data_IF_394819617581
#
_entry.id   IF_394819617581
#
_cell.length_a   1.000
_cell.length_b   1.000
_cell.length_c   1.000
_cell.angle_alpha   90.00
_cell.angle_beta   90.00
_cell.angle_gamma   90.00
#
_symmetry.space_group_name_H-M   'P 1'
#
loop_
_entity.id
_entity.type
_entity.pdbx_description
1 polymer ?
#
# COMPACT_ATOMS: atom_id res chain seq x y z
N UNK A 1 -15.73 16.04 -31.57
CA UNK A 1 -15.55 15.13 -30.37
C UNK A 1 -13.99 15.03 -30.22
N UNK A 2 -13.22 15.79 -29.24
CA UNK A 2 -11.65 15.83 -29.54
C UNK A 2 -11.60 15.08 -28.38
N UNK A 3 -11.17 13.39 -28.08
CA UNK A 3 -10.75 12.91 -27.06
C UNK A 3 -9.04 13.36 -27.40
N UNK A 4 -9.16 13.91 -26.00
CA UNK A 4 -7.89 14.26 -25.39
C UNK A 4 -7.24 13.35 -25.37
N UNK A 5 -5.67 12.96 -25.91
CA UNK A 5 -4.99 11.36 -25.78
C UNK A 5 -4.26 11.86 -24.39
N UNK A 6 -4.71 12.00 -23.28
CA UNK A 6 -3.83 11.84 -21.70
C UNK A 6 -3.15 10.98 -21.85
N UNK A 7 -1.73 10.80 -21.84
CA UNK A 7 -0.71 9.66 -21.97
C UNK A 7 -1.02 9.02 -20.72
N UNK A 8 -1.31 8.00 -20.68
CA UNK A 8 -1.18 6.22 -19.72
C UNK A 8 -0.44 7.44 -18.37
N UNK A 9 0.64 7.81 -18.81
CA UNK A 9 1.87 8.53 -17.55
C UNK A 9 0.78 9.30 -16.55
N UNK A 10 0.53 9.99 -17.15
CA UNK A 10 -0.50 11.60 -16.61
C UNK A 10 -1.59 11.05 -15.93
N UNK A 11 -2.02 9.49 -15.92
CA UNK A 11 -3.46 9.13 -15.54
C UNK A 11 -2.50 8.45 -14.24
N UNK A 12 -1.29 7.83 -13.95
CA UNK A 12 -1.11 7.00 -13.31
C UNK A 12 -0.44 8.14 -12.05
N UNK A 13 0.22 9.16 -12.95
CA UNK A 13 0.77 10.01 -11.30
C UNK A 13 -1.01 10.70 -10.48
N UNK A 14 -1.71 11.60 -11.29
CA UNK A 14 -3.02 11.33 -10.79
C UNK A 14 -3.43 10.75 -9.88
N UNK A 15 -3.70 9.05 -10.23
CA UNK A 15 -4.27 8.30 -9.04
C UNK A 15 -3.19 8.18 -8.48
N UNK A 16 -1.94 8.04 -7.83
CA UNK A 16 -1.00 8.16 -7.29
C UNK A 16 -1.15 9.27 -6.48
N UNK A 17 -1.47 10.13 -6.86
CA UNK A 17 -1.17 11.69 -6.00
C UNK A 17 -2.56 11.76 -4.95
N UNK A 18 -3.79 11.32 -5.70
CA UNK A 18 -4.64 11.42 -4.77
C UNK A 18 -4.64 10.27 -3.94
N UNK A 19 -3.97 9.08 -4.38
CA UNK A 19 -3.93 7.80 -3.10
C UNK A 19 -2.67 8.80 -1.84
N UNK A 20 -2.05 9.61 -2.09
CA UNK A 20 -0.94 10.13 -1.33
C UNK A 20 -1.37 11.10 -0.42
N UNK A 21 -2.78 11.84 -1.01
CA UNK A 21 -3.44 12.95 -0.23
C UNK A 21 -4.22 12.27 -0.09
N UNK A 22 -4.94 11.23 0.19
CA UNK A 22 -6.40 10.88 0.58
C UNK A 22 -6.08 9.77 2.04
N UNK A 23 -4.65 8.71 1.43
CA UNK A 23 -4.15 8.19 2.13
C UNK A 23 -2.91 8.29 2.65
N UNK A 24 -2.12 7.37 3.43
CA UNK A 24 -0.82 7.53 3.96
C UNK A 24 -0.63 9.08 4.54
N UNK A 25 -1.58 9.71 5.13
CA UNK A 25 -1.19 10.98 5.86
C UNK A 25 -1.10 10.62 7.54
N UNK A 26 -1.20 9.52 7.86
CA UNK A 26 -1.26 9.08 9.64
C UNK A 26 0.12 8.19 9.66
N UNK A 27 0.67 7.62 8.38
CA UNK A 27 1.67 6.62 8.37
C UNK A 27 2.95 7.40 7.86
N UNK A 28 3.78 7.23 9.06
CA UNK A 28 5.27 7.58 8.34
C UNK A 28 6.21 7.17 7.46
N UNK A 29 6.78 7.80 6.64
CA UNK A 29 7.96 7.49 5.61
C UNK A 29 8.62 6.19 6.22
N UNK A 30 8.78 5.87 7.52
CA UNK A 30 9.62 4.80 7.54
C UNK A 30 8.80 3.74 7.75
N UNK A 31 7.51 3.64 8.11
CA UNK A 31 6.65 3.18 8.23
C UNK A 31 6.10 2.07 6.69
N UNK A 32 5.80 3.40 5.97
CA UNK A 32 5.35 3.12 4.90
C UNK A 32 6.29 2.57 4.13
N UNK A 33 7.70 2.46 3.99
CA UNK A 33 8.89 1.53 3.60
C UNK A 33 9.33 0.16 4.15
N UNK A 34 8.44 0.61 5.58
CA UNK A 34 8.70 -1.48 5.39
C UNK A 34 7.45 -1.92 5.77
N UNK A 35 6.36 -1.50 5.24
CA UNK A 35 5.32 -2.38 4.85
C UNK A 35 5.07 -2.45 3.99
N UNK A 36 5.79 -1.59 2.45
CA UNK A 36 6.03 -1.85 1.27
C UNK A 36 6.99 -3.36 1.26
N UNK A 37 8.64 -3.01 1.96
CA UNK A 37 9.54 -4.27 1.99
C UNK A 37 9.24 -5.78 2.37
N UNK A 38 8.13 -5.68 3.39
CA UNK A 38 7.56 -6.60 4.10
C UNK A 38 6.46 -7.44 2.95
N UNK A 39 5.21 -6.71 2.44
CA UNK A 39 5.02 -6.71 1.35
C UNK A 39 5.11 -7.59 -0.06
N UNK A 40 6.07 -6.56 -0.47
CA UNK A 40 6.74 -6.69 -2.05
C UNK A 40 8.49 -7.42 -1.89
N UNK A 41 9.31 -7.34 -0.42
CA UNK A 41 10.21 -7.69 -0.57
C UNK A 41 10.47 -9.63 0.96
N UNK A 42 11.39 -9.51 1.41
CA UNK A 42 11.35 -10.42 2.23
C UNK A 42 12.10 -9.79 3.71
N UNK A 43 11.19 -8.50 3.68
CA UNK A 43 11.88 -7.73 5.36
C UNK A 43 10.52 -8.28 6.33
N UNK A 44 11.09 -7.51 7.05
CA UNK A 44 10.31 -8.03 8.87
C UNK A 44 9.61 -6.87 9.26
N UNK A 45 8.03 -7.30 9.43
CA UNK A 45 7.37 -6.07 9.98
C UNK A 45 7.92 -5.34 11.30
N UNK A 46 8.10 -3.92 11.29
CA UNK A 46 8.24 -3.08 12.70
C UNK A 46 6.91 -3.22 13.39
N UNK A 47 6.28 -3.55 14.53
CA UNK A 47 5.60 -3.85 15.06
C UNK A 47 5.02 -2.57 15.37
N UNK A 48 5.70 -1.42 15.61
CA UNK A 48 5.63 -0.12 16.28
C UNK A 48 4.59 0.47 15.47
N UNK A 49 5.27 -0.32 13.73
CA UNK A 49 4.46 0.66 12.31
C UNK A 49 3.15 0.24 12.17
N UNK A 50 2.57 -1.15 13.24
CA UNK A 50 0.86 -1.26 13.31
C UNK A 50 -0.08 -0.29 13.28
N UNK A 51 0.19 0.48 14.03
CA UNK A 51 -0.21 1.35 15.10
C UNK A 51 -0.81 2.09 13.89
N UNK A 52 0.51 2.81 13.10
CA UNK A 52 -0.08 3.97 11.68
C UNK A 52 -0.89 3.30 10.84
N UNK A 53 -0.34 2.07 10.33
CA UNK A 53 -1.17 1.28 9.46
C UNK A 53 -2.69 1.12 9.52
N UNK A 54 -2.91 0.78 10.86
CA UNK A 54 -4.70 0.30 11.95
C UNK A 54 -5.10 1.87 11.40
N UNK A 55 -4.56 2.66 12.27
CA UNK A 55 -5.10 4.63 12.63
C UNK A 55 -5.26 4.43 11.24
N UNK A 56 -4.21 4.54 10.15
CA UNK A 56 -4.86 4.68 8.37
C UNK A 56 -6.06 3.91 8.14
N UNK A 57 -6.00 2.83 8.43
CA UNK A 57 -7.15 1.84 7.82
C UNK A 57 -6.82 1.09 6.81
N UNK A 58 -7.47 -0.22 6.69
CA UNK A 58 -7.86 -1.19 5.63
C UNK A 58 -7.57 -0.45 4.05
N UNK A 59 -8.72 0.58 3.83
CA UNK A 59 -9.11 0.39 2.20
C UNK A 59 -7.40 1.02 1.56
N UNK A 60 -6.86 1.77 2.64
CA UNK A 60 -5.67 2.90 2.24
C UNK A 60 -4.38 1.46 1.95
N UNK A 61 -4.32 0.66 3.03
CA UNK A 61 -3.51 -0.19 2.96
C UNK A 61 -3.74 -1.36 1.18
N UNK A 62 -4.92 -1.40 1.54
CA UNK A 62 -5.22 -2.35 0.40
C UNK A 62 -4.95 -1.75 -1.06
N UNK A 63 -5.46 -0.44 -1.42
CA UNK A 63 -5.13 0.42 -2.75
C UNK A 63 -3.93 0.88 -2.83
N UNK A 64 -3.18 1.27 -2.05
CA UNK A 64 -1.79 1.18 -2.09
C UNK A 64 -0.89 0.06 -2.89
N UNK A 65 -1.51 -1.23 -1.75
CA UNK A 65 -0.65 -2.65 -2.36
C UNK A 65 -1.11 -2.90 -3.70
N UNK A 66 -2.33 -2.64 -3.36
CA UNK A 66 -2.85 -3.03 -5.29
C UNK A 66 -1.97 -2.27 -6.39
N UNK A 67 -1.90 -0.77 -5.97
CA UNK A 67 -1.22 -0.11 -6.82
C UNK A 67 -0.14 -0.23 -7.44
N UNK A 68 1.21 -0.79 -6.12
CA UNK A 68 2.31 -1.22 -6.44
C UNK A 68 2.26 -2.36 -7.09
N UNK A 69 0.64 -3.33 -6.57
CA UNK A 69 1.01 -4.59 -7.19
C UNK A 69 0.55 -4.82 -8.73
N UNK A 70 0.09 -3.47 -9.40
CA UNK A 70 -0.13 -3.48 -10.70
C UNK A 70 0.60 -3.25 -11.40
N UNK A 71 1.83 -2.55 -11.20
CA UNK A 71 3.23 -2.34 -12.00
C UNK A 71 3.29 -3.55 -12.69
N UNK A 72 3.94 -3.30 -14.31
CA UNK A 72 3.97 -4.14 -15.00
C UNK A 72 5.11 -5.28 -14.70
N UNK A 73 6.32 -4.62 -13.89
CA UNK A 73 7.29 -5.64 -13.51
C UNK A 73 6.36 -6.45 -12.37
N UNK A 74 5.70 -6.01 -11.59
CA UNK A 74 5.23 -6.91 -10.41
C UNK A 74 4.00 -7.59 -10.57
N UNK A 75 3.33 -7.31 -11.83
CA UNK A 75 1.68 -8.01 -11.74
C UNK A 75 1.85 -9.52 -11.92
N UNK A 76 3.26 -10.13 -12.34
CA UNK A 76 3.17 -11.58 -12.70
C UNK A 76 3.31 -12.34 -11.12
N UNK A 77 3.32 -11.59 -10.20
CA UNK A 77 3.38 -12.40 -8.80
C UNK A 77 1.73 -11.28 -7.94
N UNK A 78 1.24 -10.55 -9.03
CA UNK A 78 -0.02 -9.64 -7.57
C UNK A 78 -0.42 -10.98 -6.37
N UNK A 79 -1.09 -12.01 -7.22
CA UNK A 79 -1.67 -12.70 -5.79
C UNK A 79 -1.22 -13.35 -4.98
N UNK A 80 0.48 -13.33 -5.24
CA UNK A 80 1.02 -13.43 -3.61
C UNK A 80 0.90 -12.39 -2.93
N UNK A 81 1.69 -11.16 -3.53
CA UNK A 81 1.69 -9.73 -3.20
C UNK A 81 0.02 -9.25 -2.32
N UNK A 82 -0.64 -9.91 -3.10
CA UNK A 82 -2.10 -9.33 -2.39
C UNK A 82 -2.44 -10.22 -1.04
N UNK A 83 -1.83 -11.68 -1.14
CA UNK A 83 -2.09 -12.65 -0.01
C UNK A 83 -1.01 -11.56 1.39
N UNK A 84 0.12 -11.69 1.02
CA UNK A 84 0.70 -10.62 1.78
C UNK A 84 0.40 -9.68 2.30
N UNK A 85 -0.32 -8.44 1.65
CA UNK A 85 -0.86 -7.44 2.17
C UNK A 85 -2.20 -7.92 3.16
N UNK A 86 -2.60 -8.93 3.06
CA UNK A 86 -3.88 -9.40 3.76
C UNK A 86 -3.71 -10.06 5.25
N UNK A 87 -2.17 -10.78 5.12
CA UNK A 87 -1.21 -11.17 6.30
C UNK A 87 -0.65 -10.01 7.40
N UNK A 88 -0.23 -8.95 6.55
CA UNK A 88 0.41 -7.94 7.51
C UNK A 88 -0.87 -7.10 7.93
N UNK A 89 -1.84 -6.96 7.39
CA UNK A 89 -3.34 -6.08 7.79
C UNK A 89 -3.48 -7.07 9.40
N UNK A 90 -4.26 -8.55 9.02
CA UNK A 90 -4.54 -9.49 10.09
C UNK A 90 -3.49 -8.93 11.32
N UNK A 91 -1.92 -8.96 11.12
CA UNK A 91 -1.19 -8.84 12.27
C UNK A 91 -1.25 -7.60 12.82
N UNK A 92 -0.97 -6.97 12.37
CA UNK A 92 -1.32 -5.62 12.77
C UNK A 92 -2.14 -5.03 13.61
N UNK A 93 -3.40 -5.55 12.79
CA UNK A 93 -4.99 -5.44 14.14
C UNK A 93 -4.81 -6.38 15.27
N UNK A 94 -3.78 -7.23 15.31
CA UNK A 94 -3.69 -8.41 16.74
C UNK A 94 -3.05 -7.56 17.28
N UNK A 95 -2.22 -7.24 16.63
CA UNK A 95 -0.89 -6.42 17.76
C UNK A 95 -1.81 -5.31 17.98
N UNK A 96 -2.18 -4.11 17.55
CA UNK A 96 -3.32 -3.19 17.93
C UNK A 96 -4.29 -3.29 19.01
N UNK A 97 -4.28 -4.68 19.20
CA UNK A 97 -5.29 -5.16 20.14
C UNK A 97 -5.21 -5.10 21.33
N UNK A 98 -3.85 -5.65 21.52
CA UNK A 98 -2.96 -5.94 22.60
C UNK A 98 -2.13 -5.32 23.67
N UNK A 99 -2.31 -4.08 23.34
CA UNK A 99 -1.58 -2.77 23.16
C UNK A 99 -2.79 -1.50 24.10
#
# INVERSE_FOLDING_TARGET
MVCAFVPAFSVEEAEAKTLWDTCLVKITPKCALNIIAVVFGNGTLIESCCHDLVQEGKVCHDNLIKYIADRPSLVGRETQYLKKRDDVWSHCVSISKTT
#
